data_IF_847787020811
#
_entry.id   IF_847787020811
#
_cell.length_a   1.000
_cell.length_b   1.000
_cell.length_c   1.000
_cell.angle_alpha   90.00
_cell.angle_beta   90.00
_cell.angle_gamma   90.00
#
_symmetry.space_group_name_H-M   'P 1'
#
loop_
_entity.id
_entity.type
_entity.pdbx_description
1 polymer ?
#
# COMPACT_ATOMS: atom_id res chain seq x y z
N UNK A 1 -2.17 2.47 -2.05
CA UNK A 1 -1.20 2.99 -1.35
C UNK A 1 -0.13 2.91 -0.54
N UNK A 2 0.62 2.93 -0.07
CA UNK A 2 1.83 2.74 0.77
C UNK A 2 1.32 2.54 2.32
N UNK A 3 0.98 4.26 2.26
CA UNK A 3 0.71 4.62 3.51
C UNK A 3 -0.88 3.84 4.27
N UNK A 4 -1.15 3.26 3.72
CA UNK A 4 -2.87 2.34 4.26
C UNK A 4 -1.99 0.99 5.10
N UNK A 5 -0.81 0.66 4.55
CA UNK A 5 -0.37 -0.51 5.60
C UNK A 5 0.79 -0.02 5.98
N UNK A 6 1.13 1.39 5.92
CA UNK A 6 2.36 1.82 7.44
C UNK A 6 1.78 2.96 7.65
N UNK A 7 1.65 2.64 8.64
CA UNK A 7 0.81 3.81 9.32
C UNK A 7 2.20 5.10 9.88
N UNK A 8 3.24 4.77 9.52
CA UNK A 8 4.15 5.96 9.73
C UNK A 8 4.14 7.57 9.31
N UNK A 9 4.81 8.45 9.78
CA UNK A 9 4.73 9.52 9.41
C UNK A 9 5.58 9.49 7.92
N UNK A 10 6.98 9.35 7.84
CA UNK A 10 7.60 8.52 6.86
C UNK A 10 7.52 8.37 5.92
N UNK A 11 6.42 7.16 5.99
CA UNK A 11 5.24 6.34 4.93
C UNK A 11 4.30 6.99 4.48
N UNK A 12 3.76 8.21 4.82
CA UNK A 12 2.82 9.04 4.60
C UNK A 12 3.19 10.20 3.21
N UNK A 13 4.50 10.26 4.30
CA UNK A 13 5.05 11.65 3.34
C UNK A 13 5.60 11.19 1.64
N UNK A 14 5.97 10.00 2.15
CA UNK A 14 6.62 9.26 0.68
C UNK A 14 5.36 8.56 -0.25
N UNK A 15 4.37 8.25 0.12
CA UNK A 15 2.95 7.81 -0.55
C UNK A 15 2.70 9.50 -1.07
N UNK A 16 2.57 10.40 -0.48
CA UNK A 16 1.88 11.58 -1.27
C UNK A 16 3.44 12.04 -2.28
N UNK A 17 4.52 12.05 -2.08
CA UNK A 17 5.72 12.31 -3.38
C UNK A 17 5.35 11.65 -4.17
N UNK A 18 5.09 10.11 -4.12
CA UNK A 18 4.40 9.41 -5.23
C UNK A 18 3.71 9.94 -6.05
N UNK A 19 2.63 10.11 -5.20
CA UNK A 19 1.01 10.57 -6.10
C UNK A 19 1.21 12.04 -6.76
N UNK A 20 1.99 12.87 -6.37
CA UNK A 20 2.62 14.09 -6.56
C UNK A 20 3.41 13.85 -8.00
N UNK A 21 4.34 13.43 -8.04
CA UNK A 21 5.00 12.94 -9.38
C UNK A 21 4.33 12.38 -10.29
N UNK A 22 3.64 11.46 -10.11
CA UNK A 22 2.25 10.90 -10.93
C UNK A 22 1.29 11.64 -11.71
N UNK A 23 1.24 13.18 -11.02
CA UNK A 23 -0.01 13.75 -11.07
C UNK A 23 1.03 14.71 -11.72
N UNK A 24 2.17 15.36 -11.75
CA UNK A 24 2.92 16.37 -12.48
C UNK A 24 3.24 15.65 -14.14
N UNK A 25 3.41 14.12 -14.00
CA UNK A 25 3.92 13.37 -15.30
C UNK A 25 2.22 13.44 -15.91
N UNK A 26 1.01 13.24 -15.22
CA UNK A 26 -0.08 13.60 -16.46
C UNK A 26 -0.21 15.22 -16.94
N UNK A 27 0.34 15.96 -15.91
CA UNK A 27 0.20 17.50 -16.01
C UNK A 27 1.00 17.48 -17.60
N UNK A 28 2.18 16.92 -17.42
CA UNK A 28 3.44 17.31 -18.58
C UNK A 28 2.57 16.45 -19.98
N UNK A 29 2.04 15.14 -19.85
CA UNK A 29 1.25 14.78 -21.03
C UNK A 29 0.38 15.20 -21.49
N UNK A 30 -0.52 16.14 -21.02
CA UNK A 30 -2.25 16.10 -20.93
C UNK A 30 -2.29 16.50 -22.79
N UNK A 31 -1.62 17.05 -23.41
CA UNK A 31 -1.63 16.99 -24.61
C UNK A 31 -1.77 16.36 -25.53
N UNK A 32 -1.45 14.81 -24.81
CA UNK A 32 -1.81 13.20 -25.94
C UNK A 32 -2.86 12.86 -25.19
N UNK A 33 -3.73 12.33 -25.44
CA UNK A 33 -5.22 11.72 -25.09
C UNK A 33 -4.76 10.05 -25.23
N UNK A 34 -4.14 9.55 -26.38
CA UNK A 34 -3.59 8.03 -25.83
C UNK A 34 -2.64 7.82 -24.87
N UNK A 35 -1.88 8.37 -24.44
CA UNK A 35 -0.55 8.76 -23.35
C UNK A 35 -1.17 8.65 -22.16
N UNK A 36 -2.30 9.97 -21.99
CA UNK A 36 -2.84 9.92 -20.38
C UNK A 36 -3.50 8.58 -20.54
N UNK A 37 -4.48 7.96 -21.39
CA UNK A 37 -4.77 7.01 -21.57
C UNK A 37 -4.04 5.59 -20.99
N UNK A 38 -2.76 5.14 -21.66
CA UNK A 38 -1.61 4.53 -21.12
C UNK A 38 -1.35 4.63 -19.99
N UNK A 39 -1.25 5.68 -19.54
CA UNK A 39 -0.65 6.30 -17.99
C UNK A 39 -1.56 5.73 -16.92
N UNK A 40 -2.74 5.76 -17.54
CA UNK A 40 -4.06 5.63 -16.40
C UNK A 40 -4.09 3.70 -15.91
N UNK A 41 -4.11 3.30 -17.41
CA UNK A 41 -3.69 1.80 -17.37
C UNK A 41 -2.51 1.48 -16.61
N UNK A 42 -1.61 1.69 -16.81
CA UNK A 42 -0.58 1.46 -16.14
C UNK A 42 -1.01 1.82 -14.39
N UNK A 43 -1.06 2.79 -14.45
CA UNK A 43 -1.14 3.13 -12.96
C UNK A 43 -2.26 2.18 -11.98
N UNK A 44 -3.57 1.66 -12.79
CA UNK A 44 -4.20 0.71 -12.67
C UNK A 44 -3.61 -0.44 -11.97
N UNK A 45 -2.68 -0.78 -13.33
CA UNK A 45 -2.27 -2.51 -12.98
C UNK A 45 -1.13 -2.06 -12.03
N UNK A 46 -0.29 -1.24 -11.64
CA UNK A 46 0.24 -0.98 -10.85
C UNK A 46 0.02 -1.42 -9.46
N UNK A 47 -0.86 -0.49 -9.20
CA UNK A 47 -1.89 -0.74 -8.14
C UNK A 47 -3.07 -1.93 -7.24
N UNK A 48 -3.10 -2.46 -8.46
CA UNK A 48 -3.21 -3.99 -8.49
C UNK A 48 -1.91 -4.89 -8.34
N UNK A 49 -0.92 -5.42 -8.86
CA UNK A 49 0.72 -5.80 -8.31
C UNK A 49 0.84 -5.27 -7.29
N UNK A 50 0.74 -4.34 -6.43
CA UNK A 50 1.09 -3.51 -5.44
C UNK A 50 0.23 -4.28 -4.23
N UNK A 51 -1.29 -4.45 -4.45
CA UNK A 51 -2.23 -5.38 -3.66
C UNK A 51 -1.49 -6.26 -2.62
N UNK A 52 -0.79 -7.39 -3.87
CA UNK A 52 -0.40 -8.64 -2.95
C UNK A 52 0.68 -8.51 -2.02
N UNK A 53 1.81 -6.95 -2.14
CA UNK A 53 2.69 -7.17 -1.77
C UNK A 53 2.18 -6.22 -0.50
N UNK A 54 1.26 -5.76 0.03
CA UNK A 54 0.47 -4.83 0.71
C UNK A 54 -0.13 -5.84 1.44
N UNK A 55 -1.12 -6.98 1.03
CA UNK A 55 -1.59 -8.05 2.26
C UNK A 55 0.08 -8.86 2.38
N UNK A 56 1.25 -9.39 1.99
CA UNK A 56 2.24 -9.66 2.40
C UNK A 56 2.59 -8.60 3.85
N UNK A 57 3.00 -7.60 3.35
CA UNK A 57 3.81 -6.60 4.45
C UNK A 57 2.70 -6.65 5.83
N UNK A 58 1.30 -6.57 5.46
CA UNK A 58 0.06 -6.79 6.26
C UNK A 58 0.51 -8.32 7.06
N UNK A 59 0.86 -9.24 6.72
CA UNK A 59 0.49 -10.52 7.17
C UNK A 59 1.89 -10.41 8.24
N UNK A 60 3.15 -9.71 7.62
CA UNK A 60 4.10 -9.58 8.53
C UNK A 60 3.90 -8.85 9.88
N UNK A 61 3.35 -7.43 9.68
CA UNK A 61 3.27 -6.70 10.65
C UNK A 61 2.16 -7.41 11.91
N UNK A 62 0.96 -8.23 11.06
CA UNK A 62 0.22 -8.30 12.10
C UNK A 62 0.47 -9.34 13.11
N UNK A 63 -0.06 -8.69 14.72
CA UNK A 63 0.90 -9.37 15.94
C UNK A 63 -0.09 -11.20 15.18
N UNK A 64 0.58 -11.82 16.04
CA UNK A 64 0.97 -13.45 16.02
C UNK A 64 -0.80 -13.07 17.07
N UNK A 65 -1.43 -14.50 16.39
CA UNK A 65 -2.78 -14.92 17.11
C UNK A 65 -2.59 -14.67 18.41
N UNK A 66 -2.81 -14.58 19.12
CA UNK A 66 -3.60 -14.78 20.89
C UNK A 66 -3.32 -16.29 21.03
N UNK A 67 -1.64 -16.75 21.46
CA UNK A 67 -1.70 -18.03 21.64
C UNK A 67 -2.77 -18.30 23.12
N UNK A 68 -3.89 -19.68 22.76
CA UNK A 68 -4.07 -19.80 23.74
C UNK A 68 -3.20 -20.57 24.67
N UNK A 69 -2.79 -20.11 26.09
CA UNK A 69 -2.23 -20.35 27.31
C UNK A 69 -2.55 -22.08 27.36
N UNK A 70 -2.07 -22.83 26.80
CA UNK A 70 -1.88 -24.37 27.05
C UNK A 70 -1.47 -25.04 28.75
N UNK A 71 -2.14 -25.19 29.86
CA UNK A 71 -1.59 -25.10 31.14
C UNK A 71 -3.32 -25.21 31.90
N UNK A 72 -2.71 -26.08 32.66
CA UNK A 72 -3.39 -26.30 33.91
C UNK A 72 -3.65 -25.08 35.06
N UNK A 73 -4.71 -24.35 35.01
CA UNK A 73 -5.07 -23.65 36.23
C UNK A 73 -5.60 -24.35 37.09
N UNK A 74 -4.85 -24.17 38.33
CA UNK A 74 -4.77 -25.13 39.70
C UNK A 74 -5.91 -24.11 40.48
N UNK A 75 -6.91 -23.95 40.43
CA UNK A 75 -7.85 -23.34 41.36
C UNK A 75 -7.37 -23.47 42.68
N UNK A 76 -6.91 -22.67 43.69
CA UNK A 76 -7.10 -22.41 45.07
C UNK A 76 -8.37 -21.58 44.92
#
# INVERSE_FOLDING_TARGET
MLSSVLNSKRAIEVNIQIMRTFTKIRELLNTHADLRRKLEEMEKKYDYQFKAVFDAIKSLIADPPAVKKIGFTARE
#
